data_IF_519149794472
#
_entry.id   IF_519149794472
#
_cell.length_a   1.000
_cell.length_b   1.000
_cell.length_c   1.000
_cell.angle_alpha   90.00
_cell.angle_beta   90.00
_cell.angle_gamma   90.00
#
_symmetry.space_group_name_H-M   'P 1'
#
loop_
_entity.id
_entity.type
_entity.pdbx_description
1 polymer ?
#
# COMPACT_ATOMS: atom_id res chain seq x y z
N UNK A 1 15.66 16.89 -50.30
CA UNK A 1 15.25 16.16 -49.75
C UNK A 1 15.78 16.83 -48.93
N UNK A 2 15.10 17.75 -47.80
CA UNK A 2 15.76 17.92 -46.34
C UNK A 2 14.95 16.95 -45.53
N UNK A 3 16.34 16.43 -44.45
CA UNK A 3 15.78 15.62 -43.47
C UNK A 3 15.78 15.89 -42.40
N UNK A 4 14.45 15.88 -41.82
CA UNK A 4 13.19 16.54 -40.89
C UNK A 4 14.21 16.28 -39.51
N UNK A 5 14.39 17.78 -38.81
CA UNK A 5 15.62 17.36 -37.62
C UNK A 5 14.80 16.69 -36.35
N UNK A 6 15.25 15.17 -36.43
CA UNK A 6 15.21 14.44 -34.89
C UNK A 6 14.60 15.30 -33.62
N UNK A 7 12.90 15.14 -33.35
CA UNK A 7 12.70 16.01 -32.17
C UNK A 7 13.40 15.92 -30.22
N UNK A 8 13.43 16.21 -30.28
CA UNK A 8 14.09 16.91 -28.71
C UNK A 8 13.90 15.92 -27.99
N UNK A 9 14.95 15.17 -26.87
CA UNK A 9 14.92 14.12 -25.65
C UNK A 9 13.33 14.21 -25.48
N UNK A 10 12.73 13.05 -26.13
CA UNK A 10 10.92 12.87 -25.75
C UNK A 10 10.95 12.87 -24.22
N UNK A 11 10.99 14.03 -23.28
CA UNK A 11 11.02 12.96 -21.80
C UNK A 11 9.87 12.13 -21.45
N UNK A 12 9.74 11.12 -21.67
CA UNK A 12 8.74 9.71 -21.31
C UNK A 12 8.34 10.05 -19.72
N UNK A 13 8.60 11.15 -19.06
CA UNK A 13 8.17 11.60 -18.09
C UNK A 13 6.78 11.83 -17.72
N UNK A 14 5.63 10.96 -16.91
CA UNK A 14 4.34 10.94 -16.96
C UNK A 14 3.70 10.02 -18.25
N UNK A 15 4.66 10.02 -19.11
CA UNK A 15 4.02 9.00 -20.37
C UNK A 15 4.30 7.20 -19.90
N UNK A 16 2.75 6.81 -20.35
CA UNK A 16 3.31 4.94 -20.49
C UNK A 16 4.25 4.62 -21.15
N UNK A 17 5.01 3.91 -20.44
CA UNK A 17 6.04 2.99 -21.34
C UNK A 17 5.88 1.41 -21.29
N UNK A 18 6.35 0.85 -22.15
CA UNK A 18 6.38 -0.35 -22.39
C UNK A 18 7.30 -1.23 -22.19
N UNK A 19 7.47 -2.97 -21.62
CA UNK A 19 8.58 -3.52 -22.02
C UNK A 19 9.20 -3.59 -23.14
N UNK A 20 10.29 -2.61 -22.99
CA UNK A 20 11.53 -2.68 -24.11
C UNK A 20 11.53 -1.59 -24.84
N UNK A 21 11.33 -0.70 -24.47
CA UNK A 21 11.22 1.20 -24.44
C UNK A 21 12.50 1.09 -23.62
N UNK A 22 13.31 2.37 -24.63
CA UNK A 22 14.17 3.19 -24.08
C UNK A 22 13.79 4.29 -23.74
N UNK A 23 14.71 4.49 -22.50
CA UNK A 23 13.53 6.21 -22.01
C UNK A 23 14.82 6.81 -21.61
N UNK A 24 15.70 6.28 -21.20
CA UNK A 24 17.27 7.79 -21.13
C UNK A 24 18.50 6.72 -21.44
N UNK A 25 19.29 7.80 -22.34
CA UNK A 25 20.73 7.31 -22.83
C UNK A 25 21.67 8.04 -22.09
N UNK A 26 22.64 7.57 -21.65
CA UNK A 26 23.42 7.71 -20.73
C UNK A 26 24.82 8.63 -21.59
N UNK A 27 24.79 8.35 -22.49
CA UNK A 27 25.66 8.89 -23.79
C UNK A 27 25.38 10.47 -23.50
N UNK A 28 24.07 10.89 -23.87
CA UNK A 28 23.54 12.24 -23.68
C UNK A 28 23.84 13.15 -22.31
N UNK A 29 23.98 12.43 -21.09
CA UNK A 29 23.72 12.77 -19.58
C UNK A 29 25.06 12.20 -18.79
N UNK A 30 26.40 13.15 -19.43
CA UNK A 30 27.82 13.29 -19.15
C UNK A 30 27.82 13.92 -17.38
N UNK A 31 28.24 13.42 -16.35
CA UNK A 31 28.63 13.72 -14.68
C UNK A 31 27.21 14.06 -14.47
N UNK A 32 25.71 13.15 -14.30
CA UNK A 32 24.81 13.09 -13.57
C UNK A 32 24.90 11.47 -13.23
N UNK A 33 24.64 11.55 -11.51
CA UNK A 33 24.54 10.01 -10.96
C UNK A 33 22.79 10.15 -11.29
N UNK A 34 22.42 9.16 -11.72
CA UNK A 34 21.28 8.68 -11.99
C UNK A 34 20.82 7.60 -10.73
N UNK A 35 19.79 7.90 -10.08
CA UNK A 35 19.27 6.78 -9.33
C UNK A 35 17.81 5.83 -10.16
N UNK A 36 17.85 4.92 -10.78
CA UNK A 36 17.34 3.80 -11.30
C UNK A 36 16.23 2.97 -9.99
N UNK A 37 14.97 3.31 -10.13
CA UNK A 37 13.85 2.48 -9.04
C UNK A 37 13.48 1.28 -9.82
N UNK A 38 12.57 0.73 -9.09
CA UNK A 38 11.90 -0.38 -9.69
C UNK A 38 11.37 -0.26 -11.67
N UNK A 39 11.39 -1.00 -12.39
CA UNK A 39 10.62 -1.36 -13.34
C UNK A 39 11.49 -0.97 -14.75
N UNK A 40 12.74 -0.42 -14.30
CA UNK A 40 14.23 -0.03 -14.75
C UNK A 40 14.81 -0.93 -14.62
N UNK A 41 16.00 -1.09 -16.23
CA UNK A 41 17.23 -1.90 -15.92
C UNK A 41 18.55 -0.97 -17.04
N UNK A 42 19.11 -1.05 -16.40
CA UNK A 42 20.88 -0.36 -17.25
C UNK A 42 21.14 -1.02 -17.87
N UNK A 43 21.23 -1.63 -19.19
CA UNK A 43 21.94 -1.90 -19.87
C UNK A 43 22.96 -1.40 -20.86
N UNK A 44 23.98 -1.22 -20.47
CA UNK A 44 25.53 -0.77 -21.06
C UNK A 44 25.43 0.70 -20.73
N UNK A 45 25.08 1.91 -21.57
CA UNK A 45 24.78 3.32 -22.09
C UNK A 45 23.19 3.59 -21.96
N UNK A 46 22.40 2.58 -21.93
CA UNK A 46 20.28 2.65 -21.76
C UNK A 46 19.94 2.33 -20.80
N UNK A 47 18.93 2.96 -20.81
CA UNK A 47 18.05 2.67 -19.74
C UNK A 47 16.85 2.26 -20.15
N UNK A 48 16.56 0.53 -19.92
CA UNK A 48 15.27 0.49 -20.70
C UNK A 48 14.12 -0.37 -19.90
N UNK A 49 13.27 -0.38 -20.00
CA UNK A 49 11.78 -0.54 -19.54
C UNK A 49 11.56 -1.79 -19.49
N UNK A 50 11.55 -2.14 -18.00
CA UNK A 50 11.29 -3.54 -18.10
C UNK A 50 9.91 -4.20 -17.62
N UNK A 51 8.75 -3.34 -17.29
CA UNK A 51 7.48 -3.26 -16.86
C UNK A 51 6.45 -2.16 -17.39
N UNK A 52 5.58 -2.52 -18.12
CA UNK A 52 4.69 -1.94 -18.78
C UNK A 52 3.92 -0.85 -17.20
N UNK A 53 3.77 0.45 -17.30
CA UNK A 53 3.54 1.48 -16.65
C UNK A 53 3.52 2.89 -16.83
N UNK A 54 3.39 3.75 -16.07
CA UNK A 54 3.79 5.40 -15.89
C UNK A 54 5.54 5.44 -15.46
N UNK A 55 6.21 6.35 -16.12
CA UNK A 55 7.40 7.01 -16.01
C UNK A 55 7.15 7.82 -15.02
N UNK A 56 7.83 7.84 -13.62
CA UNK A 56 7.85 8.76 -12.41
C UNK A 56 9.14 9.35 -12.54
N UNK A 57 9.17 10.62 -12.10
CA UNK A 57 10.79 11.01 -12.14
C UNK A 57 10.58 11.98 -10.84
N UNK A 58 11.50 11.98 -9.81
CA UNK A 58 11.96 12.97 -8.77
C UNK A 58 12.97 13.42 -8.77
N UNK A 59 12.73 14.58 -8.23
CA UNK A 59 14.21 15.37 -8.32
C UNK A 59 15.08 14.85 -6.82
N UNK A 60 16.48 14.42 -6.52
CA UNK A 60 16.93 15.73 -7.94
C UNK A 60 17.31 14.54 -9.32
N UNK A 61 17.68 13.33 -9.39
CA UNK A 61 17.29 12.51 -10.46
C UNK A 61 17.36 11.10 -9.89
N UNK A 62 15.75 10.94 -9.56
CA UNK A 62 15.48 9.48 -9.46
C UNK A 62 13.93 9.37 -10.28
N UNK A 63 14.48 7.75 -11.47
CA UNK A 63 13.29 7.54 -12.29
C UNK A 63 12.76 5.75 -11.99
N UNK A 64 11.75 5.79 -11.86
CA UNK A 64 10.93 4.61 -11.91
C UNK A 64 9.53 4.30 -12.88
N UNK A 65 9.43 3.17 -12.80
CA UNK A 65 7.83 2.87 -13.76
C UNK A 65 7.11 2.69 -12.47
N UNK A 66 5.91 3.34 -12.39
CA UNK A 66 4.82 2.95 -11.72
C UNK A 66 3.59 2.08 -12.48
N UNK A 67 3.44 0.70 -12.12
CA UNK A 67 2.80 0.06 -12.63
C UNK A 67 1.25 -0.31 -11.83
N UNK A 68 0.46 0.06 -12.51
CA UNK A 68 -0.94 -0.55 -12.06
C UNK A 68 -1.48 -1.61 -12.64
N UNK A 69 -0.30 -2.90 -11.80
CA UNK A 69 -0.96 -4.35 -11.47
C UNK A 69 -1.79 -4.42 -11.04
N UNK A 70 -3.32 -4.08 -11.22
CA UNK A 70 -4.75 -4.45 -10.20
C UNK A 70 -5.33 -5.68 -11.51
N UNK A 71 -4.75 -6.47 -10.86
CA UNK A 71 -5.22 -7.66 -11.24
C UNK A 71 -7.12 -7.91 -10.55
N UNK A 72 -7.83 -8.08 -11.74
CA UNK A 72 -9.12 -7.50 -10.53
C UNK A 72 -10.44 -8.44 -9.75
N UNK A 73 -10.84 -8.21 -9.17
CA UNK A 73 -11.31 -9.09 -7.87
C UNK A 73 -12.12 -10.02 -8.80
N UNK A 74 -12.07 -10.58 -9.52
CA UNK A 74 -12.82 -11.82 -10.61
C UNK A 74 -11.56 -13.24 -10.80
N UNK A 75 -11.01 -13.29 -9.75
CA UNK A 75 -10.52 -14.64 -9.59
C UNK A 75 -10.73 -15.70 -8.38
N UNK A 76 -12.02 -16.39 -8.51
CA UNK A 76 -12.44 -17.33 -6.94
C UNK A 76 -11.79 -17.98 -6.61
N UNK A 77 -10.63 -18.31 -7.01
CA UNK A 77 -8.94 -19.11 -6.90
C UNK A 77 -7.91 -18.69 -6.34
N UNK A 78 -7.30 -18.85 -5.32
CA UNK A 78 -6.46 -18.12 -4.48
C UNK A 78 -4.90 -18.23 -5.91
N UNK A 79 -4.25 -16.99 -5.71
CA UNK A 79 -2.95 -16.96 -6.25
C UNK A 79 -2.24 -16.61 -7.67
N UNK A 80 -0.91 -16.20 -7.67
CA UNK A 80 -0.28 -16.00 -8.41
C UNK A 80 -0.51 -14.90 -9.77
N UNK A 81 -0.91 -13.78 -9.42
CA UNK A 81 0.27 -12.72 -9.30
C UNK A 81 -0.57 -11.18 -8.61
N UNK A 82 -0.84 -11.49 -7.63
CA UNK A 82 -1.20 -9.79 -6.90
C UNK A 82 -0.05 -8.84 -7.12
N UNK A 83 0.05 -7.43 -7.45
CA UNK A 83 1.32 -6.74 -7.32
C UNK A 83 1.85 -6.64 -5.92
N UNK A 84 2.83 -7.89 -5.65
CA UNK A 84 3.39 -8.29 -4.37
C UNK A 84 4.56 -6.91 -4.07
N UNK A 85 4.26 -6.59 -2.90
CA UNK A 85 5.00 -5.54 -2.10
C UNK A 85 6.10 -5.55 -2.56
N UNK A 86 7.23 -4.95 -2.72
CA UNK A 86 8.49 -4.65 -3.25
C UNK A 86 8.96 -3.94 -1.36
N UNK A 87 9.38 -4.71 -0.67
CA UNK A 87 10.02 -3.61 0.60
C UNK A 87 11.26 -2.25 0.03
N UNK A 88 11.48 -1.35 0.97
CA UNK A 88 11.97 0.14 0.33
C UNK A 88 12.12 -0.16 1.97
N UNK A 89 13.59 0.62 1.99
CA UNK A 89 14.00 0.99 3.26
C UNK A 89 13.18 2.30 3.60
N UNK A 90 12.79 2.87 4.78
CA UNK A 90 12.20 3.93 4.87
C UNK A 90 10.71 4.01 4.98
N UNK A 91 9.84 2.74 4.14
CA UNK A 91 8.61 2.36 4.01
C UNK A 91 7.73 2.20 5.27
N UNK A 92 6.41 3.10 5.70
CA UNK A 92 5.60 2.34 6.42
C UNK A 92 4.61 1.42 5.67
N UNK A 93 4.00 0.45 6.62
CA UNK A 93 3.55 -0.82 6.01
C UNK A 93 3.22 -1.42 7.25
N UNK A 94 1.97 -1.92 7.35
CA UNK A 94 1.25 -2.77 8.16
C UNK A 94 1.58 -4.19 7.97
N UNK A 95 1.79 -4.82 9.42
CA UNK A 95 2.75 -6.17 9.29
C UNK A 95 1.40 -7.13 10.44
N UNK A 96 1.20 -8.69 9.87
CA UNK A 96 0.51 -9.14 10.86
C UNK A 96 1.73 -10.21 11.43
N UNK A 97 1.85 -10.37 12.87
CA UNK A 97 2.65 -11.19 13.63
C UNK A 97 2.41 -12.77 13.19
N UNK A 98 3.22 -13.33 12.43
CA UNK A 98 3.03 -14.52 12.22
C UNK A 98 3.75 -15.82 13.02
N UNK A 99 4.56 -15.56 13.54
CA UNK A 99 5.29 -16.31 14.19
C UNK A 99 6.15 -15.22 15.75
N UNK A 100 6.23 -15.72 16.88
CA UNK A 100 7.10 -15.23 18.13
C UNK A 100 8.28 -16.23 17.92
N UNK A 101 9.34 -15.59 17.94
CA UNK A 101 10.54 -16.67 18.47
C UNK A 101 11.57 -15.47 19.50
N UNK A 102 12.40 -16.17 20.05
CA UNK A 102 12.85 -15.50 21.35
C UNK A 102 13.91 -13.80 21.21
N UNK A 103 14.30 -13.80 19.36
CA UNK A 103 15.07 -12.40 19.41
C UNK A 103 14.44 -11.70 18.50
N UNK A 104 13.25 -12.26 18.20
CA UNK A 104 12.64 -11.85 16.58
C UNK A 104 11.28 -12.23 16.47
N UNK A 105 10.34 -11.17 16.06
CA UNK A 105 9.23 -11.76 15.52
C UNK A 105 9.46 -11.55 14.15
N UNK A 106 7.99 -12.82 13.52
CA UNK A 106 8.07 -13.22 11.85
C UNK A 106 7.07 -12.29 11.72
N UNK A 107 7.09 -11.17 10.96
CA UNK A 107 6.05 -10.87 10.06
C UNK A 107 5.74 -10.49 9.50
N UNK A 108 4.89 -11.15 8.23
CA UNK A 108 4.14 -10.83 7.31
C UNK A 108 3.82 -9.60 6.75
N UNK A 109 4.70 -8.93 5.48
CA UNK A 109 4.33 -7.71 5.15
C UNK A 109 3.60 -7.96 3.55
N UNK A 110 3.49 -8.83 3.17
CA UNK A 110 3.05 -8.92 1.81
C UNK A 110 4.11 -9.02 0.78
N UNK A 111 5.21 -9.22 1.30
CA UNK A 111 6.30 -8.84 0.53
C UNK A 111 6.90 -10.80 -0.01
N UNK A 112 7.87 -10.41 -0.59
CA UNK A 112 8.11 -12.38 -1.47
C UNK A 112 8.98 -12.85 0.08
N UNK A 113 9.11 -12.04 1.12
CA UNK A 113 9.67 -12.91 2.25
C UNK A 113 8.91 -12.85 3.31
N UNK A 114 9.14 -13.57 4.33
CA UNK A 114 8.87 -13.08 5.43
C UNK A 114 9.63 -12.00 6.84
N UNK A 115 8.94 -10.64 7.28
CA UNK A 115 10.24 -10.06 7.70
C UNK A 115 10.08 -10.12 9.00
N UNK A 116 11.77 -9.97 9.32
CA UNK A 116 11.73 -9.57 11.17
C UNK A 116 11.72 -8.63 12.03
N UNK A 117 11.15 -8.68 13.07
CA UNK A 117 11.13 -7.25 13.79
C UNK A 117 11.72 -7.81 15.07
N UNK A 118 13.12 -7.00 15.31
CA UNK A 118 13.55 -7.75 16.53
C UNK A 118 13.16 -6.84 17.44
N UNK A 119 13.04 -7.89 18.89
CA UNK A 119 12.51 -7.71 20.72
C UNK A 119 12.84 -6.20 20.70
N UNK A 120 13.76 -5.71 20.62
CA UNK A 120 14.33 -4.55 20.99
C UNK A 120 14.03 -3.42 19.78
N UNK A 121 13.79 -3.45 19.00
CA UNK A 121 12.71 -2.33 17.89
C UNK A 121 11.58 -1.72 18.42
N UNK A 122 11.25 -2.01 19.88
CA UNK A 122 10.21 -1.19 20.67
C UNK A 122 10.67 -0.39 21.76
N UNK A 123 9.65 0.85 21.74
CA UNK A 123 9.39 1.66 22.45
C UNK A 123 10.25 1.50 24.09
N UNK A 124 11.29 1.99 24.62
CA UNK A 124 12.15 0.97 25.67
C UNK A 124 12.16 -0.40 25.95
N UNK A 125 12.25 -0.95 24.25
CA UNK A 125 12.25 -2.45 24.64
C UNK A 125 13.70 -2.74 24.77
N UNK A 126 13.58 -3.46 26.56
CA UNK A 126 14.49 -4.53 27.38
C UNK A 126 14.27 -6.03 27.31
N UNK A 127 15.26 -6.68 27.65
CA UNK A 127 14.89 -7.91 27.77
C UNK A 127 14.02 -8.59 28.48
N UNK A 128 13.19 -7.65 29.52
CA UNK A 128 12.62 -7.87 30.40
C UNK A 128 11.15 -7.25 30.28
N UNK A 129 10.84 -6.19 29.12
CA UNK A 129 10.05 -5.95 28.74
C UNK A 129 9.59 -5.95 27.13
N UNK A 130 9.58 -7.71 26.81
CA UNK A 130 9.24 -8.03 25.61
C UNK A 130 7.66 -8.02 25.56
N UNK A 131 7.59 -7.51 24.38
CA UNK A 131 5.64 -7.37 24.05
C UNK A 131 5.40 -8.69 23.93
N UNK A 132 4.03 -9.25 24.36
CA UNK A 132 3.30 -10.11 24.29
C UNK A 132 2.41 -9.84 23.13
N UNK A 133 2.82 -10.87 21.73
CA UNK A 133 2.05 -10.87 20.44
C UNK A 133 0.83 -12.20 20.16
N UNK A 134 -0.41 -11.97 20.18
CA UNK A 134 -1.12 -12.90 19.81
C UNK A 134 -0.90 -13.38 18.02
N UNK A 135 -0.21 -14.74 18.09
CA UNK A 135 -0.06 -14.77 16.37
C UNK A 135 -0.98 -15.28 15.85
N UNK A 136 -1.74 -14.74 14.70
CA UNK A 136 -2.49 -15.26 13.92
C UNK A 136 -2.49 -15.17 12.29
N UNK A 137 -4.02 -15.20 11.45
CA UNK A 137 -3.63 -15.89 11.10
C UNK A 137 -4.83 -15.36 10.07
N UNK A 138 -5.33 -14.62 8.87
CA UNK A 138 -6.26 -14.20 7.95
C UNK A 138 -7.46 -15.23 8.29
N UNK A 139 -8.53 -14.78 8.58
CA UNK A 139 -9.66 -15.89 8.89
C UNK A 139 -10.55 -14.56 7.64
N UNK A 140 -10.82 -14.95 6.88
CA UNK A 140 -11.82 -14.95 6.00
C UNK A 140 -13.21 -15.12 6.28
N UNK A 141 -14.22 -14.47 7.37
CA UNK A 141 -15.72 -15.06 8.07
C UNK A 141 -16.54 -14.90 6.65
N UNK A 142 -17.10 -15.24 5.91
CA UNK A 142 -18.16 -15.08 5.22
C UNK A 142 -19.85 -14.60 5.98
N UNK A 143 -19.74 -13.75 5.97
CA UNK A 143 -21.18 -13.07 6.72
C UNK A 143 -21.85 -12.86 5.53
N UNK A 144 -22.99 -13.91 5.64
CA UNK A 144 -23.93 -13.84 4.93
C UNK A 144 -25.00 -13.40 6.32
N UNK A 145 -25.41 -11.78 6.05
CA UNK A 145 -25.85 -11.34 6.65
C UNK A 145 -27.54 -11.60 6.38
N UNK A 146 -27.86 -12.35 7.49
CA UNK A 146 -29.27 -12.88 7.98
C UNK A 146 -30.57 -11.63 7.98
N UNK A 147 -31.36 -10.99 6.83
CA UNK A 147 -32.02 -9.94 6.80
C UNK A 147 -32.95 -10.27 6.06
N UNK A 148 -34.00 -11.41 6.29
CA UNK A 148 -35.06 -11.78 5.52
C UNK A 148 -36.25 -10.44 4.50
N UNK A 149 -35.13 -10.56 3.09
CA UNK A 149 -35.75 -9.57 2.16
C UNK A 149 -35.90 -10.28 0.95
N UNK A 150 -37.16 -9.85 0.44
CA UNK A 150 -37.91 -10.28 -0.66
C UNK A 150 -37.02 -10.33 -1.91
N UNK A 151 -37.42 -11.21 -2.63
CA UNK A 151 -36.51 -11.86 -4.08
C UNK A 151 -36.20 -11.05 -4.77
N UNK A 152 -36.53 -9.49 -4.93
CA UNK A 152 -35.83 -8.43 -5.90
C UNK A 152 -34.35 -8.06 -5.02
N UNK A 153 -33.92 -8.22 -4.21
CA UNK A 153 -32.87 -7.71 -3.66
C UNK A 153 -31.63 -8.25 -4.03
N UNK A 154 -31.75 -9.22 -4.62
CA UNK A 154 -30.07 -9.88 -5.44
C UNK A 154 -29.20 -9.46 -5.94
N UNK A 155 -29.56 -8.71 -6.57
CA UNK A 155 -28.34 -7.92 -7.83
C UNK A 155 -27.26 -7.21 -7.88
N UNK A 156 -26.97 -6.49 -6.42
CA UNK A 156 -26.41 -5.34 -5.92
C UNK A 156 -26.04 -5.60 -4.72
N UNK A 157 -25.90 -6.52 -3.73
CA UNK A 157 -25.33 -6.74 -2.27
C UNK A 157 -23.93 -8.32 -3.02
N UNK A 158 -22.89 -7.23 -3.33
CA UNK A 158 -21.48 -8.22 -3.37
C UNK A 158 -21.26 -8.98 -2.20
N UNK A 159 -20.99 -10.09 -2.40
CA UNK A 159 -20.28 -11.00 -1.17
C UNK A 159 -19.33 -9.96 0.17
N UNK A 160 -19.84 -9.58 0.78
CA UNK A 160 -19.06 -9.07 2.04
C UNK A 160 -18.36 -10.11 3.07
N UNK A 161 -16.52 -10.21 2.54
CA UNK A 161 -15.77 -11.16 2.96
C UNK A 161 -15.26 -9.75 4.36
N UNK A 162 -15.97 -10.22 5.46
CA UNK A 162 -15.35 -9.09 7.04
C UNK A 162 -14.44 -10.19 7.25
N UNK A 163 -13.15 -9.60 6.75
CA UNK A 163 -11.58 -10.17 6.84
C UNK A 163 -11.80 -9.51 8.63
N UNK A 164 -11.81 -10.46 9.69
CA UNK A 164 -11.49 -10.28 11.21
C UNK A 164 -10.11 -10.53 11.03
N UNK A 165 -9.41 -10.46 11.57
CA UNK A 165 -7.62 -10.17 11.80
C UNK A 165 -8.38 -10.84 13.31
N UNK A 166 -7.38 -12.12 13.15
CA UNK A 166 -7.24 -13.35 13.97
C UNK A 166 -5.48 -12.59 14.30
N UNK A 167 -5.06 -12.44 15.13
CA UNK A 167 -3.84 -11.99 15.37
C UNK A 167 -2.93 -10.89 15.46
N UNK A 168 -1.76 -10.17 15.84
CA UNK A 168 -1.62 -8.89 16.06
C UNK A 168 -1.20 -8.39 14.73
N UNK A 169 -1.72 -6.72 14.69
CA UNK A 169 -1.58 -5.78 13.51
C UNK A 169 -0.79 -4.97 14.27
N UNK A 170 0.48 -4.26 13.64
CA UNK A 170 1.57 -4.00 14.19
C UNK A 170 1.65 -2.65 12.62
N UNK A 171 2.10 -1.54 13.09
CA UNK A 171 2.35 -0.52 12.24
C UNK A 171 3.90 -0.21 12.47
N UNK A 172 4.76 -0.62 11.25
CA UNK A 172 5.80 -0.36 11.33
C UNK A 172 6.80 -0.21 10.63
N UNK A 173 7.68 0.38 10.37
CA UNK A 173 8.75 0.89 9.45
C UNK A 173 9.88 0.03 8.66
N UNK A 174 9.96 -0.15 7.49
CA UNK A 174 11.32 -0.56 7.13
C UNK A 174 12.27 -0.55 7.52
N UNK A 175 13.35 -0.80 8.19
CA UNK A 175 14.64 -0.33 8.12
C UNK A 175 15.80 -0.88 7.26
N UNK A 176 15.75 -2.00 7.13
CA UNK A 176 16.76 -2.73 6.13
C UNK A 176 15.89 -3.68 4.67
N UNK A 177 16.24 -3.77 3.69
CA UNK A 177 15.75 -4.06 2.94
C UNK A 177 16.40 -4.83 2.25
N UNK A 178 17.16 -5.50 1.84
CA UNK A 178 17.90 -5.80 0.91
C UNK A 178 17.47 -7.13 -0.16
N UNK A 179 17.76 -7.14 -1.77
CA UNK A 179 17.45 -8.45 -2.04
C UNK A 179 18.48 -9.77 -1.59
N UNK A 180 17.45 -9.96 -1.55
CA UNK A 180 18.28 -11.56 -1.27
C UNK A 180 17.95 -11.76 0.47
N UNK A 181 17.92 -10.91 1.22
CA UNK A 181 17.59 -11.06 2.63
C UNK A 181 16.06 -10.67 3.01
N UNK A 182 15.61 -11.47 4.35
CA UNK A 182 14.82 -10.83 4.66
C UNK A 182 14.61 -9.33 5.44
N UNK A 183 13.22 -8.48 5.00
CA UNK A 183 13.67 -7.08 5.22
C UNK A 183 13.48 -6.89 6.57
N UNK A 184 14.16 -6.02 7.17
CA UNK A 184 14.04 -5.86 9.15
C UNK A 184 13.36 -4.51 9.03
N UNK A 185 12.33 -4.62 10.13
CA UNK A 185 11.38 -3.81 10.52
C UNK A 185 11.81 -3.35 11.84
N UNK A 186 11.37 -2.04 12.02
CA UNK A 186 11.26 -1.47 13.55
C UNK A 186 9.94 -0.34 14.01
N UNK A 187 9.50 -0.87 15.24
CA UNK A 187 8.70 0.35 15.64
C UNK A 187 8.72 1.51 16.58
N UNK A 188 10.50 1.71 15.49
CA UNK A 188 10.78 3.28 15.97
C UNK A 188 10.65 4.32 15.04
N UNK A 189 10.87 5.47 14.64
CA UNK A 189 11.20 6.11 13.80
C UNK A 189 13.10 6.57 14.31
N UNK A 190 13.42 7.21 12.79
CA UNK A 190 15.34 7.40 12.28
C UNK A 190 15.35 7.74 13.63
N UNK A 191 14.55 8.39 14.46
CA UNK A 191 15.46 8.99 16.11
C UNK A 191 15.27 8.42 17.18
N UNK A 192 14.48 7.45 17.08
CA UNK A 192 14.35 6.18 18.33
C UNK A 192 13.15 6.26 18.70
N UNK A 193 12.20 7.30 18.52
CA UNK A 193 10.79 7.85 19.30
C UNK A 193 9.86 6.96 18.89
N UNK A 194 9.21 6.62 19.49
CA UNK A 194 7.84 6.09 19.23
C UNK A 194 6.74 6.10 18.40
N UNK A 195 6.83 7.59 17.00
CA UNK A 195 6.42 8.20 16.61
C UNK A 195 5.16 7.42 15.85
N UNK A 196 4.33 7.22 16.69
CA UNK A 196 2.74 6.83 15.96
C UNK A 196 2.88 5.11 15.80
N UNK A 197 4.71 4.49 15.47
CA UNK A 197 4.46 2.93 15.41
C UNK A 197 4.07 2.17 16.55
N UNK A 198 3.77 0.78 15.95
CA UNK A 198 3.49 -0.35 16.86
C UNK A 198 2.26 -1.08 16.76
N UNK A 199 1.61 -1.75 17.57
CA UNK A 199 0.15 -2.29 17.94
C UNK A 199 -0.84 -1.71 17.68
N UNK A 200 -1.67 -2.00 16.02
CA UNK A 200 -2.78 -1.57 15.91
C UNK A 200 -4.14 -2.72 17.06
N UNK A 201 -4.78 -1.93 17.88
CA UNK A 201 -5.57 -2.40 18.44
C UNK A 201 -7.37 -2.84 18.01
N UNK A 202 -7.84 -3.49 17.84
CA UNK A 202 -9.13 -3.44 17.11
C UNK A 202 -9.21 -2.72 15.60
N UNK A 203 -10.86 -2.69 15.62
CA UNK A 203 -10.63 -2.52 13.61
C UNK A 203 -10.66 -3.24 13.10
N UNK A 204 -10.90 -2.83 11.58
CA UNK A 204 -11.00 -3.78 10.38
C UNK A 204 -9.66 -3.38 9.46
N UNK A 205 -9.18 -3.97 9.35
CA UNK A 205 -8.18 -4.11 8.13
C UNK A 205 -8.48 -4.84 6.66
N UNK A 206 -8.35 -4.23 5.58
CA UNK A 206 -8.39 -4.28 4.33
C UNK A 206 -7.75 -4.05 3.17
N UNK A 207 -7.36 -5.28 2.44
CA UNK A 207 -6.21 -5.11 1.44
C UNK A 207 -6.70 -3.89 0.43
N UNK A 208 -5.86 -3.13 0.13
CA UNK A 208 -6.36 -2.11 -1.43
C UNK A 208 -4.90 -2.65 -1.99
N UNK A 209 -4.76 -1.50 -3.47
CA UNK A 209 -3.35 -1.65 -4.14
C UNK A 209 -2.64 -0.60 -3.60
N UNK A 210 -1.60 -0.67 -4.21
CA UNK A 210 -0.27 -0.01 -3.34
C UNK A 210 -0.24 1.55 -4.30
N UNK A 211 -1.00 1.84 -5.03
CA UNK A 211 -1.31 2.72 -5.87
C UNK A 211 -2.21 3.25 -5.05
N UNK A 212 -3.16 3.37 -4.39
CA UNK A 212 -4.11 3.75 -4.13
C UNK A 212 -3.68 4.09 -2.36
N UNK A 213 -2.61 3.00 -2.05
CA UNK A 213 -1.67 3.54 -0.43
C UNK A 213 -0.90 4.42 -0.76
N UNK A 214 -0.19 4.61 -1.77
CA UNK A 214 0.48 6.00 -1.95
C UNK A 214 -0.39 6.75 -2.28
N UNK A 215 -1.32 7.03 -3.06
CA UNK A 215 -2.15 8.02 -3.13
C UNK A 215 -3.10 8.37 -1.52
N UNK A 216 -3.19 7.57 -0.56
CA UNK A 216 -4.24 7.96 0.14
C UNK A 216 -2.77 8.48 1.30
N UNK A 217 -1.21 8.44 0.94
CA UNK A 217 -0.16 8.56 1.96
C UNK A 217 -0.14 10.31 1.13
N UNK A 218 -0.04 10.03 0.01
CA UNK A 218 0.62 11.46 -0.43
C UNK A 218 0.38 12.81 -0.21
N UNK A 219 0.87 14.12 -0.40
CA UNK A 219 0.62 15.20 0.17
C UNK A 219 0.67 16.14 -1.18
N UNK A 220 -0.61 16.87 -1.22
CA UNK A 220 -1.76 16.83 -0.27
C UNK A 220 -2.58 15.88 -0.26
N UNK A 221 -3.22 16.02 1.16
CA UNK A 221 -4.26 14.77 1.77
C UNK A 221 -5.10 14.16 0.71
N UNK A 222 -5.62 12.82 0.66
CA UNK A 222 -6.73 12.64 0.11
C UNK A 222 -7.65 13.03 -0.30
N UNK A 223 -8.67 13.63 -1.03
CA UNK A 223 -9.89 14.40 -0.95
C UNK A 223 -10.60 13.52 0.16
N UNK A 224 -10.74 12.07 -0.45
CA UNK A 224 -11.20 11.31 0.24
C UNK A 224 -11.40 11.54 1.70
N UNK A 225 -10.06 11.63 2.38
CA UNK A 225 -10.06 10.92 3.83
C UNK A 225 -10.31 12.32 4.26
N UNK A 226 -9.69 13.20 4.01
CA UNK A 226 -10.27 14.68 4.18
C UNK A 226 -11.98 15.21 3.95
N UNK A 227 -12.67 14.92 3.20
CA UNK A 227 -13.98 14.90 3.18
C UNK A 227 -15.26 14.07 4.36
N UNK A 228 -14.28 12.56 4.53
CA UNK A 228 -14.51 11.60 5.49
C UNK A 228 -14.48 12.13 6.80
N UNK A 229 -13.16 13.03 7.60
CA UNK A 229 -12.68 13.73 8.56
C UNK A 229 -13.66 14.63 9.02
N UNK A 230 -14.46 15.43 7.97
CA UNK A 230 -15.30 16.56 8.84
C UNK A 230 -16.60 15.80 9.17
N UNK A 231 -17.12 14.93 8.89
CA UNK A 231 -18.02 14.10 9.28
C UNK A 231 -18.06 13.21 10.58
N UNK A 232 -17.14 12.35 10.79
CA UNK A 232 -17.20 10.98 10.88
C UNK A 232 -15.37 10.92 11.65
N UNK A 233 -15.89 10.59 12.98
CA UNK A 233 -14.51 10.57 13.49
C UNK A 233 -14.24 8.96 13.61
N UNK A 234 -12.36 8.71 12.78
CA UNK A 234 -12.11 7.70 13.14
C UNK A 234 -10.56 7.12 12.92
N UNK A 235 -10.13 6.14 12.75
CA UNK A 235 -8.51 6.02 12.75
C UNK A 235 -8.33 5.77 11.63
N UNK A 236 -7.61 6.27 11.02
CA UNK A 236 -6.66 4.93 9.56
C UNK A 236 -5.01 4.96 9.88
N UNK A 237 -4.77 4.00 9.60
CA UNK A 237 -3.11 3.49 8.98
C UNK A 237 -3.28 3.32 7.97
N UNK A 238 -2.38 3.72 7.05
CA UNK A 238 -1.63 3.24 5.69
C UNK A 238 -0.61 3.04 5.62
N UNK A 239 -0.86 1.23 5.32
CA UNK A 239 0.73 0.93 4.72
C UNK A 239 0.71 0.82 3.23
N UNK A 240 1.90 0.77 2.68
CA UNK A 240 2.26 1.32 1.35
C UNK A 240 1.94 -0.46 0.68
N UNK A 241 2.25 -0.79 1.80
CA UNK A 241 2.40 -2.86 0.92
C UNK A 241 0.99 -3.15 0.42
N UNK A 242 -0.56 -2.29 0.66
CA UNK A 242 -1.75 -2.04 0.00
C UNK A 242 -2.36 -2.35 1.42
N UNK A 243 -2.07 -2.28 2.42
CA UNK A 243 -2.82 -2.73 3.93
C UNK A 243 -3.56 -1.35 4.21
N UNK A 244 -4.88 -1.36 4.30
CA UNK A 244 -5.11 -0.27 5.34
C UNK A 244 -6.06 -0.61 6.22
N UNK A 245 -5.78 0.01 7.60
CA UNK A 245 -6.49 0.00 8.99
C UNK A 245 -7.65 0.65 9.37
N UNK A 246 -8.64 0.51 9.78
CA UNK A 246 -9.59 1.84 9.91
C UNK A 246 -10.23 1.28 11.07
N UNK A 247 -10.38 2.11 12.30
CA UNK A 247 -11.06 1.93 13.55
C UNK A 247 -11.76 3.34 13.84
N UNK A 248 -12.94 2.85 14.59
CA UNK A 248 -14.13 4.06 14.49
C UNK A 248 -14.83 3.40 15.80
N UNK A 249 -15.75 4.17 16.83
CA UNK A 249 -16.69 3.88 18.15
C UNK A 249 -17.82 3.33 17.11
N UNK A 250 -18.03 3.54 16.06
CA UNK A 250 -19.43 2.44 15.41
C UNK A 250 -18.87 1.62 13.84
N UNK A 251 -19.52 -0.18 14.24
CA UNK A 251 -19.16 -0.67 13.51
C UNK A 251 -19.42 -0.10 11.59
N UNK A 252 -20.73 0.91 11.97
CA UNK A 252 -21.50 1.08 10.74
C UNK A 252 -20.36 2.13 9.58
N UNK A 253 -19.32 3.15 10.52
CA UNK A 253 -18.86 4.24 10.00
C UNK A 253 -17.28 3.65 9.53
N UNK A 254 -16.91 2.63 10.24
CA UNK A 254 -16.08 1.21 9.60
C UNK A 254 -16.02 1.30 8.29
N UNK A 255 -17.47 0.63 7.65
CA UNK A 255 -17.67 -0.23 6.88
C UNK A 255 -18.00 1.07 5.74
N UNK A 256 -18.81 1.98 6.18
CA UNK A 256 -18.88 3.37 5.50
C UNK A 256 -17.41 3.65 4.70
N UNK A 257 -16.75 3.99 5.75
CA UNK A 257 -14.96 4.23 5.42
C UNK A 257 -14.21 3.79 4.40
N UNK A 258 -14.32 2.47 4.94
CA UNK A 258 -13.40 1.41 3.80
C UNK A 258 -14.24 1.02 2.82
N UNK A 259 -15.62 1.29 2.37
CA UNK A 259 -16.70 1.37 0.90
C UNK A 259 -16.06 1.96 0.38
N UNK A 260 -15.81 3.49 0.84
CA UNK A 260 -15.64 4.78 0.27
C UNK A 260 -13.96 5.02 -0.18
N UNK A 261 -13.37 4.30 0.62
CA UNK A 261 -11.58 4.26 0.26
C UNK A 261 -11.73 3.07 -0.89
N UNK A 262 -12.19 2.10 -0.76
CA UNK A 262 -11.82 0.94 -1.89
C UNK A 262 -12.33 1.26 -2.55
N UNK A 263 -13.72 1.70 -3.05
CA UNK A 263 -14.43 2.78 -4.60
C UNK A 263 -13.57 4.07 -4.84
N UNK A 264 -12.65 4.76 -4.25
CA UNK A 264 -11.92 5.91 -4.22
C UNK A 264 -10.97 5.69 -5.40
N UNK A 265 -10.60 4.23 -5.74
CA UNK A 265 -9.05 4.12 -6.77
C UNK A 265 -10.11 4.63 -8.42
N UNK A 266 -10.54 4.20 -8.96
CA UNK A 266 -10.96 4.56 -10.13
C UNK A 266 -11.87 5.86 -9.65
N UNK A 267 -11.92 6.35 -9.18
CA UNK A 267 -12.65 8.20 -9.29
C UNK A 267 -11.60 8.76 -9.54
N UNK A 268 -11.89 10.33 -9.83
CA UNK A 268 -11.07 11.32 -9.85
C UNK A 268 -11.51 12.22 -8.86
N UNK A 269 -10.79 13.03 -8.45
CA UNK A 269 -10.56 13.88 -7.36
C UNK A 269 -12.09 14.66 -7.07
N UNK A 270 -13.14 14.93 -8.12
CA UNK A 270 -14.52 15.86 -7.87
C UNK A 270 -15.25 14.69 -7.52
N UNK A 271 -15.51 13.36 -8.32
CA UNK A 271 -15.81 12.55 -8.33
C UNK A 271 -15.79 11.74 -6.55
N UNK A 272 -14.76 11.83 -6.03
CA UNK A 272 -14.42 10.98 -5.11
C UNK A 272 -15.14 11.92 -3.82
N UNK A 273 -15.64 13.27 -4.02
CA UNK A 273 -15.75 14.45 -3.01
C UNK A 273 -17.48 13.81 -2.89
N UNK A 274 -17.70 14.35 -4.44
CA UNK A 274 -19.47 14.25 -4.81
C UNK A 274 -19.94 12.44 -3.72
N UNK A 275 -18.93 11.19 -3.77
CA UNK A 275 -19.07 9.49 -3.77
C UNK A 275 -19.37 10.04 -2.19
N UNK A 276 -18.13 10.98 -1.06
CA UNK A 276 -18.39 10.55 -0.11
C UNK A 276 -19.75 11.35 0.27
N UNK A 277 -19.95 13.01 -0.26
CA UNK A 277 -21.31 13.74 0.08
C UNK A 277 -22.54 12.74 0.19
N UNK A 278 -22.96 12.06 -0.93
CA UNK A 278 -23.59 11.30 -1.09
C UNK A 278 -23.93 10.04 0.39
N UNK A 279 -22.47 9.39 0.58
CA UNK A 279 -22.13 8.28 1.06
C UNK A 279 -22.88 8.93 2.90
N UNK A 280 -22.42 10.04 2.99
CA UNK A 280 -22.56 10.65 4.30
C UNK A 280 -24.42 10.83 4.19
N UNK A 281 -24.89 11.35 3.06
CA UNK A 281 -26.33 11.81 3.47
C UNK A 281 -27.12 10.43 3.67
N UNK A 282 -26.43 9.15 3.68
CA UNK A 282 -27.36 7.97 3.96
C UNK A 282 -27.33 7.43 5.11
N UNK A 283 -26.26 7.86 6.05
CA UNK A 283 -25.96 7.34 7.61
C UNK A 283 -26.64 8.67 8.34
N UNK A 284 -26.98 10.14 7.78
CA UNK A 284 -28.02 10.70 8.62
C UNK A 284 -30.20 10.68 8.38
#
# INVERSE_FOLDING_TARGET
MEAKPLDSPTSFVNQLVVPGDVVLDLSTMANQTIKLGGGLRQDCDSITVMKAGKLRFAKPNKYWVESSQKRGPSAPFNTFLKAQYIPCVGDTVLGIVVDTRADNFLVDIKGPVLAFLPVLSFEGGTRRNIPKFEVGVFCGILVFEGLELSALFRQTLGMFYFYRIVGTLLYVRVVKANTGINPELSCTDASGKAAEFGLLKDGYMFESSTGLSRMLLSSPACPVLEALGKKLSFETAVGLNGRVWVNAASPSTVVLVSNAIMNSESLSAVQQKIMVDRLLQRVQ
#
